data_IF_624174087563
#
_entry.id   IF_624174087563
#
_cell.length_a   1.000
_cell.length_b   1.000
_cell.length_c   1.000
_cell.angle_alpha   90.00
_cell.angle_beta   90.00
_cell.angle_gamma   90.00
#
_symmetry.space_group_name_H-M   'P 1'
#
loop_
_entity.id
_entity.type
_entity.pdbx_description
1 polymer ?
#
# COMPACT_ATOMS: atom_id res chain seq x y z
N UNK A 1 59.02 -40.40 10.76
CA UNK A 1 58.68 -38.66 10.95
C UNK A 1 57.64 -38.41 9.85
N UNK A 2 56.47 -38.77 10.36
CA UNK A 2 54.69 -38.29 10.56
C UNK A 2 54.28 -36.90 10.17
N UNK A 3 54.63 -36.36 9.16
CA UNK A 3 53.89 -35.21 9.25
C UNK A 3 51.68 -35.22 9.06
N UNK A 4 51.79 -34.69 10.19
CA UNK A 4 50.09 -34.52 10.49
C UNK A 4 49.61 -33.00 9.75
N UNK A 5 48.54 -33.46 8.35
CA UNK A 5 47.76 -32.64 7.96
C UNK A 5 47.01 -32.13 8.57
N UNK A 6 46.91 -30.47 8.71
CA UNK A 6 45.67 -29.77 9.63
C UNK A 6 44.56 -29.60 8.49
N UNK A 7 43.39 -30.08 9.14
CA UNK A 7 42.46 -29.68 8.31
C UNK A 7 42.27 -28.06 7.72
N UNK A 8 41.89 -27.33 7.27
CA UNK A 8 41.63 -25.77 6.83
C UNK A 8 40.15 -26.05 6.73
N UNK A 9 40.24 -24.59 8.00
CA UNK A 9 38.32 -24.86 8.65
C UNK A 9 37.68 -23.99 7.12
N UNK A 10 36.45 -24.69 7.58
CA UNK A 10 35.29 -24.66 6.70
C UNK A 10 34.67 -23.44 6.64
N UNK A 11 34.61 -22.67 5.70
CA UNK A 11 34.05 -21.20 5.51
C UNK A 11 32.42 -21.26 6.07
N UNK A 12 32.30 -20.44 6.96
CA UNK A 12 30.82 -20.16 7.82
C UNK A 12 30.35 -19.41 7.14
N UNK A 13 29.48 -20.17 6.34
CA UNK A 13 27.91 -19.24 6.04
C UNK A 13 27.56 -18.29 6.46
N UNK A 14 27.72 -16.87 6.11
CA UNK A 14 27.01 -15.90 6.94
C UNK A 14 25.43 -16.05 7.18
N UNK A 15 25.27 -16.04 8.16
CA UNK A 15 23.78 -15.75 8.33
C UNK A 15 23.02 -14.39 7.36
N UNK A 16 22.16 -15.22 6.77
CA UNK A 16 21.40 -13.74 5.75
C UNK A 16 20.81 -12.80 6.58
N UNK A 17 21.01 -11.75 5.90
CA UNK A 17 19.99 -10.45 6.77
C UNK A 17 18.73 -10.36 6.71
N UNK A 18 18.04 -10.11 7.55
CA UNK A 18 17.12 -10.39 8.46
C UNK A 18 15.79 -10.05 7.63
N UNK A 19 14.45 -10.30 7.44
CA UNK A 19 13.86 -9.71 6.33
C UNK A 19 13.21 -8.82 6.35
N UNK A 20 13.82 -7.41 6.66
CA UNK A 20 13.98 -6.00 6.59
C UNK A 20 14.71 -6.19 5.37
N UNK A 21 16.01 -6.78 5.60
CA UNK A 21 16.97 -6.11 4.30
C UNK A 21 16.46 -6.66 3.19
N UNK A 22 15.73 -8.30 2.95
CA UNK A 22 15.29 -8.55 2.13
C UNK A 22 14.30 -7.75 1.15
N UNK A 23 13.35 -6.97 2.13
CA UNK A 23 12.07 -5.98 1.58
C UNK A 23 12.93 -4.87 1.29
N UNK A 24 13.86 -4.45 1.94
CA UNK A 24 14.46 -3.49 1.24
C UNK A 24 15.13 -3.35 0.00
N UNK A 25 15.71 -4.45 -0.07
CA UNK A 25 16.33 -4.92 -1.30
C UNK A 25 15.28 -5.45 -2.55
N UNK A 26 14.50 -5.95 -2.06
CA UNK A 26 13.14 -6.12 -3.31
C UNK A 26 12.65 -4.69 -4.02
N UNK A 27 12.78 -3.59 -3.03
CA UNK A 27 11.84 -2.09 -3.22
C UNK A 27 13.12 -1.44 -4.12
N UNK A 28 14.16 -1.66 -4.37
CA UNK A 28 15.07 -0.74 -4.68
C UNK A 28 15.45 -1.40 -6.09
N UNK A 29 15.41 -2.76 -6.40
CA UNK A 29 15.68 -3.71 -6.99
C UNK A 29 14.60 -3.14 -8.11
N UNK A 30 13.42 -3.21 -7.67
CA UNK A 30 12.03 -3.06 -8.25
C UNK A 30 11.87 -1.55 -8.82
N UNK A 31 12.61 -0.03 -8.34
CA UNK A 31 12.89 1.06 -8.56
C UNK A 31 13.56 0.77 -9.87
N UNK A 32 14.86 0.18 -10.14
CA UNK A 32 15.78 0.07 -11.14
C UNK A 32 14.43 -0.75 -12.51
N UNK A 33 14.85 -1.93 -11.68
CA UNK A 33 13.29 -2.42 -13.27
C UNK A 33 12.23 -1.69 -13.96
N UNK A 34 11.68 -1.23 -12.78
CA UNK A 34 10.32 -0.14 -13.24
C UNK A 34 10.90 0.85 -14.24
N UNK A 35 11.96 1.34 -13.66
CA UNK A 35 12.61 2.16 -14.65
C UNK A 35 13.30 1.71 -16.08
N UNK A 36 14.22 0.43 -15.90
CA UNK A 36 14.89 0.35 -17.18
C UNK A 36 13.32 -0.46 -18.16
N UNK A 37 12.54 -1.02 -17.49
CA UNK A 37 11.58 -1.70 -18.52
C UNK A 37 9.74 -1.57 -18.66
N UNK A 38 9.98 -0.52 -17.77
CA UNK A 38 8.61 0.44 -17.15
C UNK A 38 7.57 -0.82 -16.46
N UNK A 39 6.28 -0.35 -15.93
CA UNK A 39 5.34 -1.45 -15.69
C UNK A 39 5.22 -2.83 -16.07
N UNK A 40 5.10 -2.59 -17.42
CA UNK A 40 4.21 -3.78 -18.23
C UNK A 40 5.52 -4.59 -18.81
N UNK A 41 6.97 -3.92 -18.70
CA UNK A 41 8.00 -4.95 -19.21
C UNK A 41 8.51 -5.42 -17.80
N UNK A 42 8.19 -5.08 -16.87
CA UNK A 42 8.62 -5.61 -15.31
C UNK A 42 8.03 -6.58 -15.22
N UNK A 43 9.21 -7.98 -14.53
CA UNK A 43 8.23 -8.96 -14.02
C UNK A 43 8.99 -9.38 -13.00
N UNK A 44 7.97 -9.88 -11.42
CA UNK A 44 8.73 -10.40 -10.47
C UNK A 44 10.05 -11.25 -10.47
N UNK A 45 10.03 -12.17 -11.32
CA UNK A 45 10.97 -12.91 -11.60
C UNK A 45 12.53 -11.80 -12.09
N UNK A 46 12.34 -11.19 -12.91
CA UNK A 46 13.52 -10.43 -13.06
C UNK A 46 13.45 -9.29 -11.62
N UNK A 47 12.83 -8.66 -10.86
CA UNK A 47 12.73 -7.94 -10.04
C UNK A 47 13.57 -9.09 -8.58
N UNK A 48 13.05 -9.76 -8.66
CA UNK A 48 13.51 -11.07 -7.25
C UNK A 48 15.20 -11.80 -7.80
N UNK A 49 15.08 -11.99 -8.92
CA UNK A 49 16.66 -12.47 -9.41
C UNK A 49 17.46 -10.81 -9.33
N UNK A 50 16.91 -9.73 -9.37
CA UNK A 50 17.94 -8.68 -9.53
C UNK A 50 18.31 -8.23 -8.03
N UNK A 51 17.33 -8.13 -6.87
CA UNK A 51 17.40 -8.42 -5.09
C UNK A 51 18.34 -9.47 -4.84
N UNK A 52 18.86 -10.96 -5.66
CA UNK A 52 19.01 -12.12 -4.94
C UNK A 52 18.26 -12.77 -4.27
N UNK A 53 16.94 -12.77 -4.38
CA UNK A 53 16.00 -13.59 -3.39
C UNK A 53 15.17 -14.04 -4.12
N UNK A 54 14.23 -15.33 -3.30
CA UNK A 54 13.09 -15.82 -4.18
C UNK A 54 11.85 -14.85 -4.65
N UNK A 55 11.08 -15.36 -6.07
CA UNK A 55 10.06 -14.53 -6.16
C UNK A 55 8.91 -14.61 -5.35
N UNK A 56 8.70 -15.54 -4.47
CA UNK A 56 7.53 -15.69 -3.93
C UNK A 56 7.59 -14.44 -2.46
N UNK A 57 8.91 -14.14 -2.07
CA UNK A 57 9.17 -13.15 -1.30
C UNK A 57 8.13 -11.89 -1.90
N UNK A 58 7.98 -11.43 -3.28
CA UNK A 58 7.40 -10.43 -3.53
C UNK A 58 6.07 -10.69 -3.38
N UNK A 59 5.65 -11.97 -3.49
CA UNK A 59 4.17 -11.87 -3.20
C UNK A 59 3.44 -11.85 -1.25
N UNK A 60 4.49 -12.12 -0.77
CA UNK A 60 4.59 -12.45 0.70
C UNK A 60 5.19 -11.11 1.33
N UNK A 61 5.86 -10.37 0.54
CA UNK A 61 6.27 -8.63 1.06
C UNK A 61 5.26 -7.66 0.91
N UNK A 62 4.15 -7.91 -0.67
CA UNK A 62 3.72 -6.93 -1.04
C UNK A 62 2.75 -7.41 -1.93
N UNK A 63 2.25 -8.27 -1.87
CA UNK A 63 0.82 -8.84 -2.53
C UNK A 63 1.09 -8.86 -3.88
N UNK A 64 2.24 -9.09 -4.38
CA UNK A 64 2.30 -9.18 -6.01
C UNK A 64 2.98 -8.03 -6.91
N UNK A 65 2.93 -8.17 -7.96
CA UNK A 65 4.02 -6.74 -8.91
C UNK A 65 3.13 -5.32 -8.55
N UNK A 66 2.15 -5.16 -8.58
CA UNK A 66 0.99 -3.69 -7.93
C UNK A 66 1.60 -3.39 -6.63
N UNK A 67 1.45 -4.20 -5.72
CA UNK A 67 2.17 -3.46 -4.10
C UNK A 67 3.42 -3.50 -4.37
N UNK A 68 4.39 -3.86 -4.89
CA UNK A 68 5.69 -4.18 -4.65
C UNK A 68 5.75 -2.11 -5.96
N UNK A 69 5.12 -2.37 -6.67
CA UNK A 69 5.18 -1.43 -7.67
C UNK A 69 4.64 0.10 -6.73
N UNK A 70 3.80 0.19 -5.93
CA UNK A 70 3.14 0.77 -5.32
C UNK A 70 3.74 1.21 -4.12
N UNK A 71 4.69 0.61 -3.74
CA UNK A 71 6.00 0.60 -2.53
C UNK A 71 6.74 1.63 -3.30
N UNK A 72 7.67 1.06 -4.21
CA UNK A 72 8.91 1.08 -4.80
C UNK A 72 8.64 2.46 -5.68
N UNK A 73 7.89 2.43 -6.29
CA UNK A 73 7.45 4.11 -7.31
C UNK A 73 7.02 5.39 -6.58
N UNK A 74 5.97 4.74 -6.24
CA UNK A 74 4.46 5.51 -5.67
C UNK A 74 5.00 5.79 -4.24
N UNK A 75 5.79 4.99 -3.62
CA UNK A 75 5.77 5.04 -2.20
C UNK A 75 5.45 5.77 -0.95
N UNK A 76 4.40 4.74 -1.70
CA UNK A 76 3.03 5.07 -0.68
C UNK A 76 3.58 4.78 0.89
N UNK A 77 2.79 5.68 1.65
CA UNK A 77 3.36 5.98 3.38
C UNK A 77 2.85 4.79 4.26
N UNK A 78 2.37 3.45 3.68
CA UNK A 78 1.96 2.65 4.45
C UNK A 78 1.80 1.34 3.43
N UNK A 79 1.75 -0.31 4.30
CA UNK A 79 1.66 -1.44 3.70
C UNK A 79 0.10 -1.95 4.00
N UNK A 80 -0.31 -2.32 2.36
CA UNK A 80 -1.13 -2.62 2.29
C UNK A 80 -1.66 -4.07 3.44
N UNK A 81 -0.83 -4.46 3.26
CA UNK A 81 -1.82 -6.18 4.16
C UNK A 81 -1.88 -5.79 5.10
N UNK A 82 -0.77 -5.08 5.99
CA UNK A 82 -0.66 -4.54 7.18
C UNK A 82 -1.49 -3.37 7.62
N UNK A 83 -2.38 -2.73 6.65
CA UNK A 83 -3.78 -2.05 6.60
C UNK A 83 -4.85 -2.29 6.52
N UNK A 84 -4.83 -3.44 6.09
CA UNK A 84 -6.17 -4.47 5.85
C UNK A 84 -6.45 -5.50 7.25
N UNK A 85 -5.51 -5.76 7.56
CA UNK A 85 -5.17 -6.22 9.07
C UNK A 85 -5.70 -5.07 10.33
N UNK A 86 -5.03 -3.58 10.31
CA UNK A 86 -5.38 -3.10 11.18
C UNK A 86 -7.09 -2.75 10.46
N UNK A 87 -7.41 -2.58 9.88
CA UNK A 87 -8.99 -2.06 8.88
C UNK A 87 -9.80 -3.24 9.78
N UNK A 88 -9.99 -4.65 9.75
CA UNK A 88 -10.24 -5.24 10.26
C UNK A 88 -10.61 -5.72 11.61
N UNK A 89 -9.90 -4.88 12.50
CA UNK A 89 -9.24 -5.41 14.08
C UNK A 89 -10.93 -4.43 14.70
N UNK A 90 -11.50 -5.10 14.93
CA UNK A 90 -12.64 -4.08 15.48
C UNK A 90 -14.42 -4.11 15.09
N UNK A 91 -15.13 -3.63 15.43
CA UNK A 91 -16.60 -3.77 14.96
C UNK A 91 -16.89 -3.32 13.93
N UNK A 92 -17.66 -4.11 13.42
CA UNK A 92 -17.76 -3.68 11.50
C UNK A 92 -18.76 -2.41 11.51
N UNK A 93 -19.65 -1.65 12.46
CA UNK A 93 -20.54 -0.95 12.41
C UNK A 93 -19.46 0.31 12.87
N UNK A 94 -18.12 0.29 13.40
CA UNK A 94 -17.46 1.57 13.27
C UNK A 94 -16.21 1.42 12.09
N UNK A 95 -16.12 0.30 11.19
CA UNK A 95 -15.14 0.35 9.72
C UNK A 95 -15.01 1.41 9.16
N UNK A 96 -15.78 2.63 8.99
CA UNK A 96 -16.09 3.65 8.26
C UNK A 96 -15.51 4.78 8.99
N UNK A 97 -15.28 5.00 10.16
CA UNK A 97 -14.62 5.48 10.93
C UNK A 97 -12.64 5.24 10.81
N UNK A 98 -12.79 3.93 11.13
CA UNK A 98 -11.61 3.76 11.17
C UNK A 98 -10.62 3.62 9.89
N UNK A 99 -11.14 3.69 8.60
CA UNK A 99 -10.86 4.12 7.78
C UNK A 99 -10.53 4.96 7.34
N UNK A 100 -11.68 6.55 7.76
CA UNK A 100 -11.00 7.92 7.52
C UNK A 100 -9.97 8.21 8.43
N UNK A 101 -10.02 7.67 9.81
CA UNK A 101 -8.89 7.65 10.74
C UNK A 101 -7.70 7.53 9.74
N UNK A 102 -7.33 6.11 9.87
CA UNK A 102 -6.27 5.84 9.77
C UNK A 102 -6.26 6.20 8.13
N UNK A 103 -7.00 6.73 7.52
CA UNK A 103 -6.43 7.29 5.88
C UNK A 103 -5.40 8.85 6.73
N UNK A 104 -6.43 9.79 7.43
CA UNK A 104 -5.98 10.71 7.94
C UNK A 104 -4.31 10.68 8.58
N UNK A 105 -4.72 9.91 9.51
CA UNK A 105 -3.14 9.37 10.58
C UNK A 105 -1.85 8.99 9.70
N UNK A 106 -2.45 8.49 8.34
CA UNK A 106 -1.36 8.26 7.62
C UNK A 106 -0.29 9.30 6.80
N UNK A 107 -1.41 10.43 6.11
CA UNK A 107 -1.21 10.85 5.43
C UNK A 107 -0.74 12.52 6.28
N UNK A 108 -1.20 12.77 7.41
CA UNK A 108 -0.89 14.03 7.54
C UNK A 108 0.28 13.53 8.99
N UNK A 109 1.06 12.35 8.68
CA UNK A 109 2.32 11.92 9.21
C UNK A 109 3.29 11.93 8.12
N UNK A 110 3.13 12.61 7.27
CA UNK A 110 3.99 13.04 6.27
C UNK A 110 4.09 14.37 6.05
N UNK A 111 3.57 15.04 6.84
CA UNK A 111 3.36 16.85 6.83
C UNK A 111 2.89 17.30 5.63
N UNK A 112 1.78 16.57 5.03
CA UNK A 112 0.83 16.88 4.08
C UNK A 112 1.81 16.18 2.41
N UNK A 113 3.13 16.39 2.91
CA UNK A 113 3.74 16.22 1.32
C UNK A 113 3.49 15.48 0.05
N UNK A 114 3.16 14.05 1.12
CA UNK A 114 3.19 12.86 0.23
C UNK A 114 1.88 12.44 -0.40
N UNK A 115 0.89 13.03 -0.19
CA UNK A 115 -0.06 12.94 -1.00
C UNK A 115 -0.28 14.10 -1.73
N UNK A 116 -0.28 15.28 -2.16
CA UNK A 116 -0.08 16.28 -3.27
C UNK A 116 1.16 15.50 -4.37
N UNK A 117 2.26 15.00 -4.25
CA UNK A 117 3.16 14.27 -4.48
C UNK A 117 2.70 12.87 -5.12
N UNK A 118 1.86 12.15 -4.58
CA UNK A 118 1.22 11.00 -5.49
C UNK A 118 0.29 11.38 -6.56
N UNK A 119 -0.87 12.21 -5.98
CA UNK A 119 -1.28 13.01 -6.96
C UNK A 119 -0.56 13.32 -8.33
N UNK A 120 0.69 14.01 -7.83
CA UNK A 120 1.14 14.92 -9.42
C UNK A 120 1.29 13.71 -10.00
N UNK A 121 2.15 11.96 -9.42
CA UNK A 121 2.56 11.41 -9.68
C UNK A 121 1.75 10.53 -10.92
N UNK A 122 0.66 10.36 -10.35
CA UNK A 122 -0.57 9.71 -10.67
C UNK A 122 -0.83 10.31 -12.24
N UNK A 123 -0.97 11.75 -12.31
CA UNK A 123 -1.59 12.40 -13.17
C UNK A 123 -0.53 12.95 -14.48
N UNK A 124 0.59 12.25 -14.34
CA UNK A 124 1.94 12.70 -15.20
C UNK A 124 2.47 11.10 -15.76
N UNK A 125 1.84 9.75 -15.52
CA UNK A 125 2.19 8.74 -15.93
C UNK A 125 1.26 7.77 -15.85
N UNK A 126 0.15 7.54 -17.26
CA UNK A 126 -1.09 6.77 -17.42
C UNK A 126 -0.90 5.46 -16.51
N UNK A 127 0.28 4.84 -17.15
CA UNK A 127 0.50 3.56 -16.11
C UNK A 127 0.48 3.62 -15.18
N UNK A 128 1.15 4.34 -14.47
CA UNK A 128 1.68 4.22 -12.90
C UNK A 128 0.15 4.40 -12.35
N UNK A 129 -0.98 5.08 -12.60
CA UNK A 129 -2.54 5.91 -12.59
C UNK A 129 -3.42 4.46 -12.16
N UNK A 130 -2.66 3.95 -13.51
CA UNK A 130 -4.06 2.58 -14.13
C UNK A 130 -3.20 1.61 -12.79
N UNK A 131 -2.00 1.22 -12.36
CA UNK A 131 -1.90 0.00 -11.43
C UNK A 131 -2.13 0.42 -9.92
N UNK A 132 -2.24 2.03 -9.64
CA UNK A 132 -2.25 2.32 -8.27
C UNK A 132 -3.58 2.27 -8.45
N UNK A 133 -4.97 2.62 -8.87
CA UNK A 133 -6.13 2.43 -9.52
C UNK A 133 -6.70 0.86 -8.74
N UNK A 134 -6.05 -0.09 -10.04
CA UNK A 134 -6.28 -1.35 -9.53
C UNK A 134 -5.61 -1.90 -8.39
N UNK A 135 -4.69 -1.30 -8.37
CA UNK A 135 -4.24 -1.79 -6.86
C UNK A 135 -5.09 -1.63 -5.62
N UNK A 136 -5.28 -0.51 -5.38
CA UNK A 136 -5.93 0.56 -4.11
C UNK A 136 -7.58 -0.27 -4.31
N UNK A 137 -7.99 -0.43 -5.42
CA UNK A 137 -9.31 -0.85 -5.35
C UNK A 137 -9.61 -2.63 -5.07
N UNK A 138 -8.71 -3.45 -5.92
CA UNK A 138 -8.79 -4.66 -5.77
C UNK A 138 -8.09 -4.80 -4.37
N UNK A 139 -6.87 -4.74 -3.91
CA UNK A 139 -6.02 -5.21 -2.83
C UNK A 139 -6.41 -4.55 -1.47
N UNK A 140 -6.83 -3.20 -1.83
CA UNK A 140 -7.76 -2.84 0.07
C UNK A 140 -8.99 -2.60 0.09
N UNK A 141 -9.87 -2.22 -1.13
CA UNK A 141 -10.94 -1.97 -0.49
C UNK A 141 -11.91 -2.91 -1.23
N UNK A 142 -11.42 -4.21 -2.28
CA UNK A 142 -12.57 -5.24 -2.45
C UNK A 142 -12.29 -6.25 -1.61
N UNK A 143 -10.98 -6.34 -1.15
CA UNK A 143 -10.68 -7.28 0.41
C UNK A 143 -11.61 -7.02 1.50
N UNK A 144 -11.95 -5.70 1.75
CA UNK A 144 -12.06 -4.80 2.89
C UNK A 144 -13.81 -4.90 2.79
N UNK A 145 -14.49 -4.44 2.07
CA UNK A 145 -16.07 -4.39 0.69
C UNK A 145 -16.19 -5.84 0.96
N UNK A 146 -15.66 -6.65 0.38
CA UNK A 146 -15.88 -8.59 0.25
C UNK A 146 -16.17 -9.10 1.84
N UNK A 147 -15.09 -8.71 3.22
CA UNK A 147 -15.37 -9.19 4.11
C UNK A 147 -16.82 -8.75 4.69
N UNK A 148 -17.26 -7.93 4.73
CA UNK A 148 -18.64 -7.19 5.04
C UNK A 148 -19.82 -6.42 4.28
N UNK A 149 -19.74 -6.73 3.51
CA UNK A 149 -20.89 -6.27 2.29
C UNK A 149 -21.44 -7.46 1.31
N UNK A 150 -22.94 -7.72 0.94
CA UNK A 150 -23.39 -8.19 0.66
C UNK A 150 -23.58 -8.80 -0.99
N UNK A 151 -23.17 -7.21 -1.08
CA UNK A 151 -23.78 -7.28 -2.20
C UNK A 151 -22.71 -6.55 -3.32
N UNK A 152 -23.11 -5.94 -4.41
CA UNK A 152 -22.28 -4.47 -5.36
C UNK A 152 -20.72 -4.10 -4.99
N UNK A 153 -19.91 -5.22 -4.42
CA UNK A 153 -18.48 -5.52 -4.03
C UNK A 153 -17.97 -4.07 -4.46
N UNK A 154 -17.70 -4.21 -6.08
CA UNK A 154 -17.07 -3.53 -7.09
C UNK A 154 -17.65 -1.63 -6.88
N UNK A 155 -18.78 -1.47 -7.18
CA UNK A 155 -19.60 -0.04 -6.88
C UNK A 155 -19.40 0.47 -5.66
N UNK A 156 -19.51 -0.39 -4.70
CA UNK A 156 -18.96 -0.32 -2.81
C UNK A 156 -18.00 0.22 -2.78
N UNK A 157 -16.82 -0.47 -2.93
CA UNK A 157 -15.13 -0.06 -3.08
C UNK A 157 -14.75 1.24 -4.49
N UNK A 158 -15.70 1.57 -4.81
CA UNK A 158 -15.27 2.52 -5.87
C UNK A 158 -15.88 3.76 -5.77
N UNK A 159 -17.16 3.82 -4.38
CA UNK A 159 -17.69 4.65 -3.93
C UNK A 159 -16.75 5.03 -2.38
N UNK A 160 -16.40 4.55 -1.94
CA UNK A 160 -15.21 3.89 -0.82
C UNK A 160 -14.08 4.85 -1.73
N UNK A 161 -13.48 4.38 -2.81
CA UNK A 161 -12.72 5.05 -3.19
C UNK A 161 -12.86 6.59 -3.44
N UNK A 162 -13.82 6.99 -4.22
CA UNK A 162 -13.83 8.41 -4.25
C UNK A 162 -14.45 8.80 -3.40
N UNK A 163 -14.88 8.71 -1.98
CA UNK A 163 -14.86 9.75 -0.89
C UNK A 163 -13.74 9.58 -0.21
N UNK A 164 -12.97 8.48 -0.16
CA UNK A 164 -11.26 9.21 0.27
C UNK A 164 -10.06 9.86 -0.55
N UNK A 165 -10.54 9.78 -2.09
CA UNK A 165 -9.42 10.41 -2.83
C UNK A 165 -9.83 12.01 -2.58
N UNK A 166 -11.66 12.25 -2.48
CA UNK A 166 -12.10 13.52 -3.34
C UNK A 166 -11.84 14.07 -0.99
N UNK A 167 -11.79 13.67 -0.16
CA UNK A 167 -11.39 14.20 1.25
C UNK A 167 -9.80 14.57 1.22
N UNK A 168 -8.66 13.34 0.60
CA UNK A 168 -7.51 13.98 0.35
C UNK A 168 -7.81 14.96 -0.95
N UNK A 169 -7.97 15.31 -2.02
CA UNK A 169 -8.10 16.60 -2.76
C UNK A 169 -8.39 18.06 -1.46
N UNK A 170 -9.52 17.90 -1.12
CA UNK A 170 -9.99 18.79 -0.42
C UNK A 170 -8.62 19.32 1.10
N UNK A 171 -8.00 18.24 1.45
CA UNK A 171 -7.37 18.13 2.68
C UNK A 171 -6.08 18.53 2.24
N UNK A 172 -5.17 17.87 1.60
CA UNK A 172 -3.74 18.43 1.05
C UNK A 172 -3.86 18.70 -0.38
N UNK A 173 -4.56 19.11 -1.06
CA UNK A 173 -3.98 19.82 -2.36
C UNK A 173 -5.28 21.32 -2.36
N UNK A 174 -6.29 20.58 -2.06
CA UNK A 174 -7.15 22.31 -2.60
C UNK A 174 -6.87 23.08 -1.12
N UNK A 175 -6.86 22.50 -0.10
CA UNK A 175 -6.53 22.80 1.41
C UNK A 175 -7.94 23.79 1.75
N UNK A 176 -8.96 23.21 1.29
CA UNK A 176 -10.31 23.94 1.83
C UNK A 176 -10.40 24.10 3.56
N UNK A 177 -10.63 25.22 3.84
CA UNK A 177 -10.81 25.34 5.27
C UNK A 177 -12.74 25.75 5.69
N UNK A 178 -12.44 25.19 6.65
CA UNK A 178 -11.92 24.77 7.81
C UNK A 178 -11.68 23.01 8.10
N UNK A 179 -12.06 22.69 6.85
CA UNK A 179 -11.75 21.45 6.85
C UNK A 179 -9.97 20.53 6.77
N UNK A 180 -9.75 21.23 5.63
CA UNK A 180 -7.92 21.22 5.91
C UNK A 180 -7.12 21.51 7.79
N UNK A 181 -7.50 22.01 8.45
CA UNK A 181 -7.31 22.24 9.80
C UNK A 181 -7.77 21.80 11.16
N UNK A 182 -9.38 20.94 10.35
CA UNK A 182 -10.04 20.49 11.40
C UNK A 182 -9.04 18.86 11.92
N UNK A 183 -9.52 18.44 13.09
CA UNK A 183 -9.03 17.06 13.78
C UNK A 183 -9.64 15.86 13.12
N UNK A 184 -8.24 15.46 13.40
CA UNK A 184 -8.56 13.83 12.65
C UNK A 184 -10.14 13.10 13.24
N UNK A 185 -10.07 13.22 14.33
CA UNK A 185 -11.01 12.26 14.99
C UNK A 185 -12.97 13.15 14.71
N UNK A 186 -12.93 14.23 14.43
CA UNK A 186 -13.84 15.16 14.15
C UNK A 186 -14.16 14.82 12.49
N UNK A 187 -13.01 14.75 11.80
CA UNK A 187 -13.47 14.36 10.28
C UNK A 187 -13.89 12.88 10.34
N UNK A 188 -13.12 11.73 11.27
CA UNK A 188 -13.52 10.85 11.02
C UNK A 188 -15.17 10.36 11.31
N UNK A 189 -15.80 10.84 12.76
CA UNK A 189 -16.94 11.38 13.21
C UNK A 189 -17.67 12.23 11.98
N UNK A 190 -17.41 12.43 11.47
CA UNK A 190 -18.63 13.55 10.19
C UNK A 190 -18.86 12.40 9.03
N UNK A 191 -17.22 12.00 8.70
CA UNK A 191 -17.24 11.66 7.45
C UNK A 191 -17.71 9.65 7.53
N UNK A 192 -16.79 9.52 8.81
CA UNK A 192 -17.01 7.90 8.67
C UNK A 192 -18.26 7.00 8.46
N UNK A 193 -19.85 8.08 8.93
CA UNK A 193 -21.12 7.39 8.60
C UNK A 193 -21.68 7.53 7.29
N UNK A 194 -20.81 8.17 5.78
CA UNK A 194 -20.98 8.07 4.51
C UNK A 194 -20.00 7.04 4.55
N UNK A 195 -18.85 6.94 4.52
CA UNK A 195 -18.01 5.56 4.24
C UNK A 195 -18.77 4.37 4.66
N UNK A 196 -19.35 3.86 6.07
CA UNK A 196 -20.25 3.11 6.64
C UNK A 196 -21.23 2.87 5.50
N UNK A 197 -22.11 3.71 5.37
CA UNK A 197 -22.98 3.40 4.54
C UNK A 197 -22.50 2.58 3.06
N UNK A 198 -21.93 3.21 2.57
CA UNK A 198 -21.07 2.19 1.09
C UNK A 198 -20.52 1.20 1.60
N UNK A 199 -20.10 0.92 2.70
CA UNK A 199 -19.44 -0.28 3.42
C UNK A 199 -20.99 -1.11 3.30
N UNK A 200 -21.51 -0.99 4.30
CA UNK A 200 -22.77 -2.09 5.03
C UNK A 200 -24.34 -1.42 4.86
N UNK A 201 -24.51 -0.10 4.50
CA UNK A 201 -25.61 0.40 4.47
C UNK A 201 -26.36 -0.03 2.82
N UNK A 202 -27.52 0.66 2.87
CA UNK A 202 -28.38 0.70 1.68
C UNK A 202 -27.86 2.00 0.80
N UNK A 203 -27.31 1.53 -0.82
CA UNK A 203 -26.79 2.69 -1.37
C UNK A 203 -27.94 2.54 -2.73
N UNK A 204 -29.27 2.35 -2.56
CA UNK A 204 -30.08 2.82 -3.53
C UNK A 204 -30.83 4.34 -3.36
#
# INVERSE_FOLDING_TARGET
MSTAEQPTPGKRRGRRPGGQDTRAALVQAAREVFSESGYEGATVRAIAARAGVDAAMVNHWFGGKEGLFAQAVLQLPFDPIQLFSELMDGPVDELGKRIVRRFLTVWDATDGGAFPALVRSIASHDQAALSLKDFLIRHVLENVVGHVSPDRPELRATLCASQMVGMGMARYVAMFEPFSTTDVETLAAAVGPTLQRYLTGDID
#
